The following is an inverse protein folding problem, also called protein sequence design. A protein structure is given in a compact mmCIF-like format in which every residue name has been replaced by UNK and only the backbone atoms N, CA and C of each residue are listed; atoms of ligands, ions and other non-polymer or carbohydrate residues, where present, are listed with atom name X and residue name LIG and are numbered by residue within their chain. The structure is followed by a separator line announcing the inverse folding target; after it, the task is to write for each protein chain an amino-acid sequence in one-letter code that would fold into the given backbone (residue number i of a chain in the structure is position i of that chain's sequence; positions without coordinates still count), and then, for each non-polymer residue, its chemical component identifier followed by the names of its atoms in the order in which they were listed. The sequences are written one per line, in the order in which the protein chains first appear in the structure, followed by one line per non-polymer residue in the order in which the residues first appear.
data_IF_305795957385
#
_entry.id   IF_305795957385
#
_cell.length_a   1.000
_cell.length_b   1.000
_cell.length_c   1.000
_cell.angle_alpha   90.00
_cell.angle_beta   90.00
_cell.angle_gamma   90.00
#
_symmetry.space_group_name_H-M   'P 1'
#
loop_
_entity.id
_entity.type
_entity.pdbx_description
1 polymer ?
#
# COMPACT_ATOMS: atom_id res chain seq x y z
N UNK A 1 -11.77 -0.48 26.12
CA UNK A 1 -10.91 -1.26 26.87
C UNK A 1 -9.85 -2.02 26.13
N UNK A 2 -10.30 -2.97 25.45
CA UNK A 2 -9.87 -3.45 24.81
C UNK A 2 -8.37 -2.68 23.21
N UNK A 3 -9.83 -2.32 23.02
CA UNK A 3 -9.11 -1.35 21.64
C UNK A 3 -8.12 -0.54 22.07
N UNK A 4 -7.83 0.03 22.95
CA UNK A 4 -6.93 1.15 23.70
C UNK A 4 -5.61 0.23 24.03
N UNK A 5 -5.63 -0.85 24.66
CA UNK A 5 -4.44 -1.51 25.02
C UNK A 5 -4.09 -1.75 23.42
N UNK A 6 -4.82 -2.61 22.95
CA UNK A 6 -4.48 -3.13 21.30
C UNK A 6 -3.29 -1.94 20.42
N UNK A 7 -4.34 -0.99 20.79
CA UNK A 7 -3.25 0.67 19.93
C UNK A 7 -2.13 0.72 20.57
N UNK A 8 -2.22 0.51 21.95
CA UNK A 8 -0.51 0.67 22.76
C UNK A 8 0.48 -0.39 22.63
N UNK A 9 -0.11 -1.62 22.18
CA UNK A 9 0.67 -2.94 21.96
C UNK A 9 0.96 -2.92 20.79
N UNK A 10 0.20 -2.13 19.20
CA UNK A 10 0.71 -1.87 18.30
C UNK A 10 2.21 -0.94 18.16
N UNK A 11 1.38 0.07 18.50
CA UNK A 11 2.21 1.59 18.28
C UNK A 11 3.69 1.27 18.54
N UNK A 12 4.05 0.34 19.90
CA UNK A 12 5.26 -0.26 20.57
C UNK A 12 5.97 -1.07 19.37
N UNK A 13 5.29 -1.68 18.91
CA UNK A 13 5.91 -3.07 17.80
C UNK A 13 5.84 -2.36 16.44
N UNK A 14 4.74 -1.36 16.31
CA UNK A 14 5.04 -0.41 15.13
C UNK A 14 6.32 0.62 14.93
N UNK A 15 6.77 0.53 15.92
CA UNK A 15 7.76 1.47 16.39
C UNK A 15 9.14 0.69 16.28
N UNK A 16 9.09 -0.33 16.47
CA UNK A 16 9.93 -1.16 16.29
C UNK A 16 10.18 -2.15 14.85
N UNK A 17 9.22 -2.38 14.38
CA UNK A 17 9.00 -2.97 13.20
C UNK A 17 9.74 -1.86 11.95
N UNK A 18 9.28 -0.68 12.01
CA UNK A 18 9.72 0.71 11.21
C UNK A 18 11.62 0.93 11.65
N UNK A 19 12.09 0.48 12.92
CA UNK A 19 13.02 0.70 13.12
C UNK A 19 14.15 -0.90 12.17
N UNK A 20 13.40 -2.06 12.52
CA UNK A 20 14.61 -3.39 12.62
C UNK A 20 14.20 -3.98 11.19
N UNK A 21 12.75 -4.14 11.24
CA UNK A 21 12.22 -5.19 10.07
C UNK A 21 11.82 -4.45 9.08
N UNK A 22 11.12 -3.25 8.73
CA UNK A 22 11.26 -2.37 7.76
C UNK A 22 12.58 -2.27 7.21
N UNK A 23 14.22 -1.82 7.52
CA UNK A 23 14.86 -1.79 7.10
C UNK A 23 15.87 -3.36 6.30
N UNK A 24 15.04 -4.23 6.78
CA UNK A 24 15.48 -5.61 6.41
C UNK A 24 14.14 -6.06 5.30
N UNK A 25 13.70 -5.61 4.99
CA UNK A 25 11.95 -5.88 4.09
C UNK A 25 11.39 -7.16 4.91
N UNK A 26 11.07 -7.83 6.41
CA UNK A 26 10.94 -8.53 7.14
C UNK A 26 9.47 -7.83 7.87
N UNK A 27 9.01 -6.86 7.61
CA UNK A 27 7.53 -6.53 8.15
C UNK A 27 6.54 -7.45 8.28
N UNK A 28 6.48 -8.11 7.28
CA UNK A 28 5.55 -9.07 6.72
C UNK A 28 5.07 -10.06 7.95
N UNK A 29 6.82 -10.48 8.57
CA UNK A 29 6.65 -11.53 10.16
C UNK A 29 5.43 -10.88 10.93
N UNK A 30 5.18 -9.64 10.95
CA UNK A 30 4.28 -9.09 12.27
C UNK A 30 2.95 -8.78 11.56
N UNK A 31 2.67 -8.59 9.95
CA UNK A 31 1.82 -8.04 9.53
C UNK A 31 0.59 -9.18 8.60
N UNK A 32 1.74 -10.40 8.37
CA UNK A 32 0.73 -11.73 7.70
C UNK A 32 -0.29 -11.99 9.14
N UNK A 33 0.97 -12.34 9.97
CA UNK A 33 0.05 -13.33 11.22
C UNK A 33 -1.29 -12.02 12.06
N UNK A 34 -1.08 -10.75 11.86
CA UNK A 34 -2.12 -9.90 12.62
C UNK A 34 -3.17 -9.77 11.77
N UNK A 35 -2.69 -9.89 9.87
CA UNK A 35 -4.19 -10.00 9.27
C UNK A 35 -5.22 -10.88 9.42
N UNK A 36 -4.39 -12.46 9.37
CA UNK A 36 -5.46 -13.28 10.04
C UNK A 36 -6.64 -12.91 11.06
N UNK A 37 -6.23 -11.98 11.69
CA UNK A 37 -7.42 -11.50 13.08
C UNK A 37 -7.79 -10.17 12.09
N UNK A 38 -8.92 -10.45 11.40
CA UNK A 38 -9.32 -9.39 10.42
C UNK A 38 -10.31 -8.14 11.11
N UNK A 39 -10.75 -8.19 11.87
CA UNK A 39 -11.58 -7.21 12.58
C UNK A 39 -10.45 -6.03 13.43
N UNK A 40 -9.87 -7.04 14.00
CA UNK A 40 -8.08 -6.18 15.19
C UNK A 40 -7.63 -5.25 14.22
N UNK A 41 -7.00 -6.07 12.71
CA UNK A 41 -6.56 -5.71 11.57
C UNK A 41 -7.13 -4.54 11.05
N UNK A 42 -8.06 -4.39 10.81
CA UNK A 42 -9.01 -3.37 10.55
C UNK A 42 -9.21 -2.09 11.36
N UNK A 43 -9.33 -1.86 12.51
CA UNK A 43 -9.03 -1.25 13.57
C UNK A 43 -8.02 -0.29 13.78
N UNK A 44 -6.76 -1.33 13.80
CA UNK A 44 -5.49 -0.78 13.54
C UNK A 44 -5.20 -0.03 12.33
N UNK A 45 -5.15 -0.45 11.05
CA UNK A 45 -5.20 0.21 9.99
C UNK A 45 -6.24 1.30 10.06
N UNK A 46 -7.09 1.50 10.43
CA UNK A 46 -7.52 3.15 10.67
C UNK A 46 -7.50 4.18 11.63
N UNK A 47 -6.60 3.51 12.35
CA UNK A 47 -6.20 4.50 13.86
C UNK A 47 -4.97 4.81 13.27
N UNK A 48 -3.97 3.91 12.87
CA UNK A 48 -2.92 4.09 12.61
C UNK A 48 -3.10 5.11 11.21
N UNK A 49 -3.31 4.91 9.72
CA UNK A 49 -3.63 5.72 9.07
C UNK A 49 -3.72 7.44 9.72
N UNK A 50 -4.22 7.41 10.45
CA UNK A 50 -4.44 8.74 11.49
C UNK A 50 -3.46 9.86 11.53
N UNK A 51 -2.42 8.65 11.92
CA UNK A 51 -1.22 8.77 12.96
C UNK A 51 -0.31 10.31 12.23
N UNK A 52 0.21 11.33 13.15
CA UNK A 52 0.64 11.79 12.56
C UNK A 52 2.48 11.27 12.35
N UNK A 53 2.89 10.47 12.47
CA UNK A 53 3.75 9.47 12.28
C UNK A 53 3.65 8.57 11.04
N UNK A 54 4.72 9.13 9.79
CA UNK A 54 4.60 8.33 8.75
C UNK A 54 4.99 7.02 8.57
N UNK A 55 5.76 6.73 9.62
CA UNK A 55 6.00 5.19 9.49
C UNK A 55 4.91 4.32 10.72
N UNK A 56 3.73 4.79 10.99
CA UNK A 56 2.68 4.16 11.48
C UNK A 56 1.57 3.99 10.43
N UNK A 57 1.99 5.34 9.22
CA UNK A 57 0.67 5.25 8.22
C UNK A 57 1.55 4.26 6.74
N UNK A 58 2.30 4.36 7.09
CA UNK A 58 3.17 3.17 5.88
C UNK A 58 2.83 1.65 6.64
N UNK A 59 3.00 1.48 7.97
CA UNK A 59 2.80 0.26 8.18
C UNK A 59 0.89 -0.51 8.32
N UNK A 60 0.05 0.75 8.47
CA UNK A 60 -1.25 0.34 8.35
C UNK A 60 -1.50 0.20 6.78
N UNK A 61 -0.64 0.83 5.88
CA UNK A 61 -1.11 0.51 5.01
C UNK A 61 -0.84 -0.64 3.84
N UNK A 62 0.70 -0.92 4.85
CA UNK A 62 1.18 -2.19 4.22
C UNK A 62 0.29 -3.80 5.37
N UNK A 63 -0.35 -3.54 6.28
CA UNK A 63 -1.23 -4.21 6.84
C UNK A 63 -2.47 -4.71 6.17
N UNK A 64 -2.80 -3.28 5.31
CA UNK A 64 -4.46 -3.88 4.58
C UNK A 64 -4.17 -4.60 3.74
N UNK A 65 -2.97 -4.78 2.88
CA UNK A 65 -2.56 -6.11 2.00
C UNK A 65 -2.66 -7.56 2.46
N UNK A 66 -2.82 -7.30 4.11
CA UNK A 66 -2.72 -8.92 4.87
C UNK A 66 -3.63 -9.23 5.19
N UNK A 67 -4.89 -8.67 5.14
CA UNK A 67 -6.12 -8.78 5.79
C UNK A 67 -6.59 -9.67 5.45
N UNK A 68 -7.31 -10.64 6.06
CA UNK A 68 -8.02 -11.85 4.91
C UNK A 68 -9.35 -11.52 4.64
N UNK A 69 -10.12 -10.75 5.30
CA UNK A 69 -11.39 -10.26 5.45
C UNK A 69 -11.46 -9.21 5.37
N UNK A 70 -10.95 -8.16 4.47
CA UNK A 70 -10.97 -6.87 4.69
C UNK A 70 -12.65 -6.08 4.86
N UNK A 71 -12.95 -4.99 4.96
CA UNK A 71 -13.51 -3.92 4.54
C UNK A 71 -13.46 -3.61 3.37
N UNK A 72 -14.33 -3.65 2.48
CA UNK A 72 -13.89 -3.54 0.74
C UNK A 72 -13.87 -2.10 0.28
N UNK A 73 -14.08 -1.58 1.81
CA UNK A 73 -14.14 0.37 1.78
C UNK A 73 -12.78 1.04 2.08
N UNK A 74 -11.54 -0.24 2.87
CA UNK A 74 -9.98 -0.30 3.60
C UNK A 74 -9.63 0.63 2.55
N UNK A 75 -9.00 -0.15 1.24
CA UNK A 75 -8.18 1.02 0.33
C UNK A 75 -8.48 2.07 0.33
N UNK A 76 -9.82 2.34 0.00
CA UNK A 76 -10.34 3.64 -0.35
C UNK A 76 -10.25 4.76 0.80
N UNK A 77 -10.67 4.38 1.99
CA UNK A 77 -10.37 5.02 3.07
C UNK A 77 -9.13 5.45 3.39
N UNK A 78 -8.12 4.62 3.10
CA UNK A 78 -6.41 4.83 3.50
C UNK A 78 -6.49 5.83 2.10
N UNK A 79 -6.74 5.39 0.49
CA UNK A 79 -6.43 6.30 -0.24
C UNK A 79 -6.96 7.64 0.04
N UNK A 80 -7.71 7.77 0.46
CA UNK A 80 -8.62 9.39 0.84
C UNK A 80 -8.01 10.05 2.16
N UNK A 81 -7.61 9.32 2.91
CA UNK A 81 -6.82 9.56 4.18
C UNK A 81 -5.33 10.12 4.09
N UNK A 82 -4.72 9.22 2.92
CA UNK A 82 -3.19 10.08 2.32
C UNK A 82 -3.81 10.94 1.34
N UNK A 83 -4.78 11.26 0.98
CA UNK A 83 -4.53 12.12 -0.36
C UNK A 83 -5.54 13.27 0.13
N UNK A 84 -6.34 13.66 1.47
CA UNK A 84 -6.80 14.75 2.33
C UNK A 84 -5.19 15.06 2.98
N UNK A 85 -4.42 14.28 3.52
CA UNK A 85 -3.33 14.60 3.97
C UNK A 85 -2.14 15.70 3.17
N UNK A 86 -1.81 14.79 1.99
CA UNK A 86 -0.99 15.73 1.01
C UNK A 86 -1.51 16.89 0.43
N UNK A 87 -2.85 16.89 0.52
CA UNK A 87 -3.29 18.26 0.39
C UNK A 87 -3.42 19.36 1.07
N UNK A 88 -3.61 19.12 2.56
CA UNK A 88 -3.05 19.60 3.53
C UNK A 88 -1.42 20.59 3.59
N UNK A 89 -0.63 19.87 3.31
CA UNK A 89 0.70 20.21 3.73
C UNK A 89 1.23 21.48 2.22
N UNK A 90 1.81 22.00 2.30
CA UNK A 90 2.94 22.79 1.77
C UNK A 90 3.78 22.37 0.52
N UNK A 91 3.74 22.74 -0.70
CA UNK A 91 4.21 22.62 -2.32
C UNK A 91 5.49 22.20 -1.79
N UNK A 92 6.59 22.29 -1.31
CA UNK A 92 7.57 22.24 -0.62
C UNK A 92 8.25 21.29 0.46
N UNK A 93 6.54 20.80 1.26
CA UNK A 93 6.84 20.18 2.56
C UNK A 93 7.46 18.48 2.52
N UNK A 94 8.48 18.25 2.88
CA UNK A 94 8.83 16.65 2.65
C UNK A 94 8.07 15.64 3.38
N UNK A 95 7.20 16.19 4.14
CA UNK A 95 5.57 15.24 4.43
C UNK A 95 5.41 14.78 2.90
N UNK A 96 5.41 15.17 2.10
CA UNK A 96 4.85 15.20 0.53
C UNK A 96 5.17 13.70 0.05
N UNK A 97 6.53 13.47 0.69
CA UNK A 97 7.50 12.00 -0.12
C UNK A 97 7.12 11.15 0.72
N UNK A 98 7.02 11.14 1.98
CA UNK A 98 6.10 10.81 3.31
C UNK A 98 4.99 10.06 2.55
N UNK A 99 3.95 11.20 2.23
CA UNK A 99 2.81 10.26 1.47
C UNK A 99 2.50 9.74 0.46
N UNK A 100 3.78 9.96 -0.72
CA UNK A 100 4.30 9.28 -1.67
C UNK A 100 4.47 7.78 -1.73
N UNK A 101 5.27 7.61 -0.22
CA UNK A 101 5.48 6.30 0.13
C UNK A 101 4.81 5.37 1.04
N UNK A 102 3.77 6.69 2.08
CA UNK A 102 2.58 5.42 2.08
C UNK A 102 1.83 5.25 0.81
N UNK A 103 1.35 5.88 -0.22
CA UNK A 103 0.95 5.49 -1.36
C UNK A 103 1.48 4.15 -2.21
N UNK A 104 2.48 4.03 -2.39
CA UNK A 104 3.02 2.98 -2.58
C UNK A 104 2.83 1.72 -2.02
N UNK A 105 2.34 1.88 -0.82
CA UNK A 105 2.12 0.31 0.04
C UNK A 105 0.51 0.44 0.03
N UNK A 106 0.04 1.20 -0.47
CA UNK A 106 -1.66 1.02 -0.77
C UNK A 106 -1.58 0.68 -1.70
N UNK A 107 -0.96 0.71 -2.93
CA UNK A 107 -0.93 -0.04 -4.53
C UNK A 107 -0.02 -1.23 -4.07
N UNK A 108 0.36 -1.29 -3.18
CA UNK A 108 1.31 -3.01 -3.14
C UNK A 108 0.32 -3.53 -2.06
N UNK A 109 -0.29 -3.01 -1.56
CA UNK A 109 -1.96 -4.10 -0.76
C UNK A 109 -2.97 -4.16 -1.54
N UNK A 110 -3.22 -2.97 -2.54
CA UNK A 110 -4.22 -3.51 -3.74
C UNK A 110 -3.38 -4.50 -4.85
N UNK A 111 -2.69 -4.59 -5.05
CA UNK A 111 -2.25 -5.61 -5.86
C UNK A 111 -1.65 -7.57 -4.96
N UNK A 112 -1.60 -7.49 -3.48
CA UNK A 112 -1.65 -8.12 -3.17
C UNK A 112 -3.69 -9.03 -3.32
N UNK A 113 -4.56 -8.24 -2.89
CA UNK A 113 -6.06 -8.26 -3.03
C UNK A 113 -6.28 -8.82 -4.16
N UNK A 114 -5.49 -8.04 -5.78
CA UNK A 114 -6.35 -8.36 -6.71
C UNK A 114 -5.74 -10.11 -7.16
N UNK A 115 -4.61 -10.45 -6.20
CA UNK A 115 -4.40 -11.91 -6.49
C UNK A 115 -5.55 -12.95 -5.80
N UNK A 116 -6.25 -12.66 -4.98
CA UNK A 116 -7.55 -12.96 -4.51
C UNK A 116 -8.51 -12.75 -4.89
N UNK A 117 -9.03 -13.59 -5.34
CA UNK A 117 -10.67 -13.65 -6.39
C UNK A 117 -11.65 -12.57 -6.00
N UNK A 118 -11.38 -12.72 -4.53
CA UNK A 118 -12.53 -12.10 -3.80
C UNK A 118 -12.66 -10.92 -3.47
N UNK A 119 -11.80 -10.32 -3.28
CA UNK A 119 -10.82 -8.73 -3.29
C UNK A 119 -10.46 -7.69 -4.32
N UNK A 120 -10.31 -8.45 -5.35
CA UNK A 120 -9.83 -7.90 -6.93
C UNK A 120 -11.15 -6.57 -7.61
N UNK A 121 -12.36 -7.07 -6.68
CA UNK A 121 -12.83 -5.93 -7.91
C UNK A 121 -12.52 -4.43 -7.24
N UNK A 122 -12.39 -4.96 -5.72
CA UNK A 122 -12.68 -3.73 -4.61
C UNK A 122 -11.30 -3.04 -4.72
N UNK A 123 -10.26 -3.87 -4.76
CA UNK A 123 -8.91 -3.30 -4.65
C UNK A 123 -8.38 -2.79 -6.52
N UNK A 124 -8.92 -2.94 -7.53
CA UNK A 124 -9.25 -3.08 -8.88
C UNK A 124 -9.81 -0.75 -8.45
N UNK A 125 -10.55 -0.97 -8.30
CA UNK A 125 -11.76 0.19 -7.86
C UNK A 125 -10.46 1.17 -7.34
N UNK A 126 -9.79 0.93 -6.53
CA UNK A 126 -8.61 1.94 -5.17
C UNK A 126 -7.57 2.23 -6.25
N UNK A 127 -6.71 0.95 -7.24
CA UNK A 127 -6.06 1.64 -8.27
C UNK A 127 -6.92 2.39 -9.22
N UNK A 128 -7.90 2.12 -9.46
CA UNK A 128 -8.51 3.22 -11.22
C UNK A 128 -8.87 4.63 -10.22
N UNK A 129 -8.63 4.76 -9.11
CA UNK A 129 -9.00 6.28 -8.15
C UNK A 129 -7.69 6.92 -8.08
N UNK A 130 -6.63 5.79 -7.88
CA UNK A 130 -5.44 6.34 -8.34
C UNK A 130 -4.60 7.03 -9.31
N UNK A 131 -5.04 6.37 -10.46
CA UNK A 131 -4.48 6.59 -11.71
C UNK A 131 -5.43 7.56 -11.74
N UNK A 132 -6.53 7.88 -11.85
CA UNK A 132 -7.42 9.00 -12.03
C UNK A 132 -6.92 9.72 -11.35
N UNK A 133 -6.80 10.13 -10.38
CA UNK A 133 -6.26 11.28 -9.24
C UNK A 133 -4.94 11.79 -10.26
N UNK A 134 -4.12 10.97 -10.68
CA UNK A 134 -2.95 11.27 -11.07
C UNK A 134 -3.06 11.82 -12.56
N UNK A 135 -3.87 11.59 -13.16
CA UNK A 135 -4.45 11.81 -14.83
C UNK A 135 -5.23 13.53 -14.63
N UNK A 136 -5.30 13.40 -13.51
CA UNK A 136 -6.37 14.77 -13.34
C UNK A 136 -5.79 15.79 -12.69
N UNK A 137 -4.15 15.74 -11.94
CA UNK A 137 -3.19 16.45 -11.42
C UNK A 137 -2.66 16.16 -9.87
N UNK A 138 -3.50 15.59 -9.29
CA UNK A 138 -2.97 14.78 -8.37
C UNK A 138 -1.76 14.16 -8.26
N UNK A 139 -0.13 14.43 -8.51
CA UNK A 139 0.47 13.02 -8.69
C UNK A 139 0.79 12.33 -7.84
N UNK A 140 0.56 11.39 -8.05
CA UNK A 140 0.93 9.97 -7.17
C UNK A 140 2.21 9.25 -8.00
N UNK A 141 3.39 8.84 -7.47
CA UNK A 141 4.83 8.10 -8.12
C UNK A 141 4.43 6.55 -8.07
N UNK A 142 3.20 6.17 -7.41
CA UNK A 142 2.88 4.89 -7.75
C UNK A 142 1.67 4.32 -8.98
N UNK A 143 1.69 5.56 -9.76
CA UNK A 143 0.04 5.44 -10.12
C UNK A 143 0.78 4.36 -11.45
N UNK A 144 2.09 4.68 -11.94
CA UNK A 144 2.75 3.78 -12.65
C UNK A 144 2.42 1.50 -12.45
N UNK A 145 3.14 1.81 -11.06
CA UNK A 145 3.03 0.44 -10.79
C UNK A 145 1.33 0.24 -10.44
N UNK A 146 0.03 1.01 -10.47
CA UNK A 146 -1.24 0.85 -10.09
C UNK A 146 -1.76 0.49 -11.44
N UNK A 147 -1.28 1.09 -12.35
CA UNK A 147 -1.35 0.71 -13.76
C UNK A 147 -0.85 -0.82 -14.46
N UNK A 148 0.27 -1.46 -13.89
CA UNK A 148 0.82 -2.37 -13.68
C UNK A 148 -0.20 -3.65 -13.77
N UNK A 149 -0.66 -3.44 -11.91
CA UNK A 149 -1.22 -4.18 -11.70
C UNK A 149 -2.68 -4.42 -12.12
N UNK A 150 -3.24 -3.23 -12.44
CA UNK A 150 -4.82 -3.35 -13.51
C UNK A 150 -4.35 -4.37 -14.86
N UNK A 151 -3.30 -3.79 -15.74
CA UNK A 151 -3.48 -4.89 -16.96
C UNK A 151 -2.98 -5.95 -16.65
N UNK A 152 -2.36 -6.52 -15.32
CA UNK A 152 -1.99 -8.08 -15.18
C UNK A 152 -3.11 -8.63 -14.60
N UNK A 153 -3.99 -7.94 -14.27
CA UNK A 153 -5.56 -9.29 -13.35
C UNK A 153 -6.35 -8.82 -13.56
N UNK A 154 -7.07 -7.34 -14.35
CA UNK A 154 -8.01 -7.30 -15.31
C UNK A 154 -7.83 -6.76 -16.46
N UNK A 155 -7.54 -7.16 -17.58
CA UNK A 155 -7.49 -6.79 -18.71
C UNK A 155 -8.58 -6.22 -19.10
N UNK A 156 -9.74 -6.60 -19.34
CA UNK A 156 -10.81 -5.81 -20.26
C UNK A 156 -11.22 -4.40 -19.76
N UNK A 157 -11.15 -4.02 -18.51
CA UNK A 157 -11.78 -3.11 -18.38
C UNK A 157 -10.57 -1.81 -18.07
N UNK A 158 -9.20 -2.29 -18.50
CA UNK A 158 -8.09 -1.56 -18.29
C UNK A 158 -7.45 -0.93 -19.74
N UNK A 159 -8.08 -0.85 -20.55
CA UNK A 159 -7.26 -0.48 -21.94
C UNK A 159 -7.78 1.08 -22.12
N UNK A 160 -9.07 1.66 -21.79
CA UNK A 160 -9.09 2.86 -21.78
C UNK A 160 -8.55 3.80 -21.16
N UNK A 161 -8.27 3.34 -19.69
CA UNK A 161 -7.52 4.01 -18.33
C UNK A 161 -5.71 3.62 -18.85
N UNK A 162 -5.39 3.12 -19.55
CA UNK A 162 -4.36 3.19 -20.08
C UNK A 162 -4.25 3.88 -21.21
N UNK A 163 -4.77 3.59 -22.00
CA UNK A 163 -4.18 5.26 -23.09
C UNK A 163 -4.79 6.43 -22.49
N UNK A 164 -5.72 6.69 -21.58
CA UNK A 164 -5.93 8.00 -20.65
C UNK A 164 -4.31 7.86 -19.86
N UNK A 165 -3.79 7.57 -19.12
CA UNK A 165 -2.52 7.34 -18.33
C UNK A 165 -0.96 7.49 -19.88
N UNK A 166 -1.15 6.66 -20.95
CA UNK A 166 -0.25 6.92 -21.57
C UNK A 166 -0.13 8.47 -22.44
N UNK A 167 -1.62 8.88 -22.82
CA UNK A 167 -1.85 10.47 -22.84
C UNK A 167 -0.95 11.32 -22.26
N UNK A 168 -1.10 11.24 -20.15
CA UNK A 168 -0.69 12.11 -19.65
C UNK A 168 0.70 11.49 -19.58
N UNK A 169 1.51 10.59 -19.86
CA UNK A 169 2.85 10.29 -19.85
C UNK A 169 3.75 10.86 -20.81
N UNK A 170 2.96 11.07 -21.74
CA UNK A 170 3.64 11.57 -23.02
C UNK A 170 3.41 13.58 -22.74
N UNK A 171 2.35 13.75 -22.14
CA UNK A 171 1.93 14.99 -21.40
C UNK A 171 3.19 16.02 -21.08
N UNK A 172 2.94 17.63 -20.55
CA UNK A 172 3.82 18.20 -19.87
C UNK A 172 3.88 17.60 -18.49
N UNK A 173 5.19 17.95 -17.81
CA UNK A 173 5.60 16.98 -16.42
C UNK A 173 4.92 17.87 -15.17
N UNK A 174 4.11 17.47 -14.56
CA UNK A 174 3.43 18.12 -12.95
C UNK A 174 4.29 19.03 -12.57
N UNK A 175 3.75 20.22 -12.06
CA UNK A 175 4.43 20.87 -11.09
C UNK A 175 4.33 20.14 -9.39
N UNK A 176 5.28 19.26 -9.27
CA UNK A 176 5.21 18.27 -8.65
C UNK A 176 6.54 18.22 -7.58
N UNK A 177 6.68 18.66 -6.66
CA UNK A 177 8.75 17.83 -5.76
C UNK A 177 8.99 16.83 -5.94
N UNK A 178 8.05 15.72 -6.02
CA UNK A 178 8.38 14.27 -5.87
C UNK A 178 9.10 14.05 -7.66
N UNK A 179 8.78 14.65 -8.37
CA UNK A 179 8.97 14.70 -9.48
C UNK A 179 9.61 15.75 -10.76
N UNK A 180 11.37 15.68 -11.47
CA UNK A 180 11.46 16.63 -12.05
C UNK A 180 11.35 15.96 -13.49
N UNK A 181 10.70 15.01 -13.91
CA UNK A 181 9.99 14.54 -15.02
C UNK A 181 9.05 13.10 -15.31
N UNK A 182 8.63 12.55 -16.12
CA UNK A 182 7.32 11.68 -16.69
C UNK A 182 8.04 10.28 -17.39
N UNK A 183 8.97 10.67 -17.21
CA UNK A 183 10.55 9.16 -17.75
C UNK A 183 9.88 7.74 -17.30
N UNK A 184 9.40 7.99 -16.26
CA UNK A 184 9.07 6.08 -15.72
C UNK A 184 7.96 5.89 -16.02
N UNK A 185 6.68 6.37 -15.97
CA UNK A 185 5.38 6.40 -16.52
C UNK A 185 5.68 6.50 -18.05
N UNK A 186 6.31 6.88 -18.80
CA UNK A 186 6.67 6.62 -20.24
C UNK A 186 6.71 6.08 -20.83
N UNK A 187 7.53 4.71 -19.93
CA UNK A 187 8.54 3.84 -20.36
C UNK A 187 7.14 2.76 -19.78
N UNK A 188 6.67 2.89 -18.86
CA UNK A 188 5.76 1.52 -18.00
C UNK A 188 4.61 1.57 -19.42
N UNK A 189 3.78 2.90 -19.22
CA UNK A 189 2.80 2.94 -20.52
C UNK A 189 3.23 2.04 -21.58
N UNK A 190 4.48 2.29 -22.28
CA UNK A 190 4.60 1.93 -23.23
C UNK A 190 5.52 0.48 -23.12
N UNK A 191 5.68 0.03 -22.43
CA UNK A 191 6.05 -1.39 -22.27
C UNK A 191 4.56 -2.15 -22.20
N UNK A 192 3.54 -1.43 -21.47
CA UNK A 192 2.36 -2.16 -20.93
C UNK A 192 1.18 -2.44 -22.18
N UNK A 193 1.07 -1.09 -23.27
CA UNK A 193 0.69 -1.23 -24.64
C UNK A 193 1.37 -1.98 -25.38
N UNK A 194 2.92 -2.50 -25.44
CA UNK A 194 3.15 -3.26 -26.23
C UNK A 194 3.18 -4.67 -25.78
N UNK A 195 2.51 -4.73 -24.32
CA UNK A 195 2.20 -5.82 -24.01
C UNK A 195 3.49 -6.85 -23.58
N UNK A 196 4.60 -6.08 -22.95
CA UNK A 196 5.97 -6.39 -22.62
C UNK A 196 5.58 -7.54 -21.15
N UNK A 197 6.49 -8.75 -20.76
CA UNK A 197 5.72 -9.19 -19.99
C UNK A 197 7.05 -9.11 -19.12
N UNK A 198 7.76 -8.80 -19.63
CA UNK A 198 9.05 -8.00 -17.84
C UNK A 198 8.00 -7.00 -17.51
N UNK A 199 7.54 -6.37 -17.65
CA UNK A 199 6.85 -5.23 -16.42
C UNK A 199 5.66 -5.74 -15.48
N UNK A 200 5.12 -6.90 -16.11
CA UNK A 200 4.22 -7.84 -15.39
C UNK A 200 4.80 -8.77 -14.14
N UNK A 201 5.80 -8.94 -14.75
CA UNK A 201 6.84 -10.16 -13.69
C UNK A 201 7.61 -9.34 -12.60
N UNK A 202 7.64 -8.25 -12.74
CA UNK A 202 8.79 -7.32 -11.55
C UNK A 202 7.65 -7.01 -9.96
N UNK A 203 6.80 -6.85 -10.32
CA UNK A 203 5.65 -7.27 -9.21
C UNK A 203 5.01 -8.48 -8.19
N UNK A 204 5.17 -9.29 -9.19
CA UNK A 204 5.12 -10.59 -8.65
C UNK A 204 6.81 -10.97 -7.96
N UNK A 205 7.44 -10.65 -8.37
CA UNK A 205 9.06 -10.98 -7.56
C UNK A 205 8.60 -10.78 -6.52
N UNK A 206 8.69 -9.07 -6.23
CA UNK A 206 8.56 -8.45 -4.83
C UNK A 206 7.39 -8.68 -4.10
N UNK A 207 6.14 -9.17 -4.79
CA UNK A 207 4.89 -9.65 -3.60
C UNK A 207 5.69 -11.16 -3.29
N UNK A 208 6.05 -11.76 -3.74
CA UNK A 208 6.60 -13.30 -3.64
C UNK A 208 8.19 -12.99 -2.42
N UNK A 209 8.86 -11.74 -2.71
CA UNK A 209 9.70 -12.05 -1.58
C UNK A 209 9.14 -11.47 -0.22
N UNK A 210 8.09 -10.65 -0.10
CA UNK A 210 7.58 -10.36 1.08
C UNK A 210 7.09 -11.23 1.55
N UNK A 211 6.14 -12.37 0.80
CA UNK A 211 5.26 -13.48 1.38
C UNK A 211 6.51 -14.24 1.94
N UNK A 212 7.71 -14.94 1.48
CA UNK A 212 8.78 -15.60 1.81
C UNK A 212 9.21 -14.74 3.26
N UNK A 213 9.31 -13.46 2.76
CA UNK A 213 10.33 -12.18 4.38
C UNK A 213 9.65 -13.15 5.63
N UNK A 214 8.38 -13.60 5.22
CA UNK A 214 7.44 -14.07 6.69
C UNK A 214 7.76 -15.11 7.80
N UNK A 215 8.60 -15.79 6.81
CA UNK A 215 9.00 -16.76 7.53
C UNK A 215 10.57 -16.71 8.09
N UNK A 216 11.27 -15.32 8.34
CA UNK A 216 11.85 -15.04 9.00
C UNK A 216 12.49 -15.58 10.25
N UNK A 217 13.10 -15.90 10.74
CA UNK A 217 13.23 -16.31 12.21
C UNK A 217 13.50 -15.14 13.10
N UNK A 218 12.77 -15.01 14.07
CA UNK A 218 12.62 -13.56 15.35
C UNK A 218 13.75 -13.89 16.35
N UNK A 219 14.19 -12.75 17.26
CA UNK A 219 14.67 -13.66 18.27
C UNK A 219 13.72 -13.70 19.53
N UNK A 220 13.88 -14.39 20.16
CA UNK A 220 12.43 -14.48 21.35
C UNK A 220 11.93 -13.57 22.18
N UNK A 221 12.60 -12.33 22.19
CA UNK A 221 11.91 -11.71 23.13
C UNK A 221 10.75 -10.86 22.41
N UNK A 222 11.57 -10.37 20.78
CA UNK A 222 10.46 -10.20 19.95
C UNK A 222 9.21 -10.58 19.01
N UNK A 223 9.69 -11.91 19.66
CA UNK A 223 8.43 -13.15 19.19
C UNK A 223 7.64 -12.91 20.34
N UNK A 224 7.92 -13.22 21.61
CA UNK A 224 7.32 -13.04 22.73
C UNK A 224 6.19 -11.39 22.29
N UNK A 225 6.52 -10.39 22.01
CA UNK A 225 5.60 -9.14 22.00
C UNK A 225 4.83 -9.47 20.63
N UNK A 226 5.26 -10.14 20.01
CA UNK A 226 4.22 -10.50 18.71
C UNK A 226 3.30 -10.88 19.31
N UNK A 227 3.57 -12.55 19.66
CA UNK A 227 2.43 -13.44 20.39
C UNK A 227 1.34 -12.73 21.25
N UNK A 228 2.21 -11.15 22.15
CA UNK A 228 1.03 -10.42 23.13
C UNK A 228 0.09 -9.95 22.13
N UNK A 229 0.58 -9.50 21.26
CA UNK A 229 -0.18 -8.38 20.00
C UNK A 229 -1.25 -9.55 19.61
N UNK A 230 -0.71 -10.62 18.70
CA UNK A 230 -1.48 -11.69 18.32
C UNK A 230 -2.87 -11.85 19.25
N UNK A 231 -2.29 -11.57 20.85
CA UNK A 231 -3.60 -12.55 21.72
C UNK A 231 -4.41 -12.06 21.68
N UNK A 232 -3.99 -10.15 22.15
CA UNK A 232 -5.21 -9.14 21.99
C UNK A 232 -5.81 -8.97 21.01
N UNK A 233 -5.22 -9.21 19.76
CA UNK A 233 -5.84 -9.26 18.15
C UNK A 233 -7.22 -10.04 18.23
N UNK A 234 -7.14 -11.67 18.76
CA UNK A 234 -8.08 -12.35 19.14
C UNK A 234 -9.28 -12.58 19.76
N UNK A 235 -8.77 -11.56 20.90
CA UNK A 235 -9.61 -11.24 21.42
C UNK A 235 -10.83 -10.09 21.38
N UNK A 236 -10.72 -9.28 20.38
CA UNK A 236 -11.43 -8.64 19.43
C UNK A 236 -12.08 -9.25 17.95
N UNK A 237 -11.81 -10.04 18.11
CA UNK A 237 -12.99 -10.77 16.56
C UNK A 237 -14.25 -11.12 16.84
#
# INVERSE_FOLDING_TARGET
MPTYDLFNAWFRIADWCAYTLAKQGCESVVLKPLGEHSHAAAIIVREASQSGSYMHRKLAASLAGWIRDPSPQLLEELFKTEADYDASLEPSDFGRLESQSVMEDIVVSAHRWMRDTNQGQHASHALKQIIGSTIAGQYWNSAGEAMIGLCKYHSDDSAELLQEFAEYANGPAPSHPSRPSLKQEKSIAQNLLEGNPKALDSLERFLQAQDAAADTEIDPNSRAAIDHLLAMAKTIE
#
